data_IF_183046731126
#
_entry.id   IF_183046731126
#
_cell.length_a   1.000
_cell.length_b   1.000
_cell.length_c   1.000
_cell.angle_alpha   90.00
_cell.angle_beta   90.00
_cell.angle_gamma   90.00
#
_symmetry.space_group_name_H-M   'P 1'
#
loop_
_entity.id
_entity.type
_entity.pdbx_description
1 polymer ?
#
# COMPACT_ATOMS: atom_id res chain seq x y z
N UNK A 1 32.59 0.46 -4.08
CA UNK A 1 31.90 0.01 -3.04
C UNK A 1 30.57 0.51 -3.26
N UNK A 2 29.60 -0.78 -3.45
CA UNK A 2 28.78 -0.44 -3.03
C UNK A 2 28.24 0.59 -2.30
N UNK A 3 27.11 1.48 -1.83
CA UNK A 3 26.90 1.78 -0.54
C UNK A 3 25.76 0.95 0.22
N UNK A 4 25.68 0.58 1.48
CA UNK A 4 25.42 -0.18 2.08
C UNK A 4 23.26 -0.55 1.72
N UNK A 5 23.52 -1.23 1.00
CA UNK A 5 21.99 -1.78 0.42
C UNK A 5 21.17 -1.27 1.42
N UNK A 6 20.19 -0.36 1.74
CA UNK A 6 19.18 0.06 2.43
C UNK A 6 17.63 -0.60 1.94
N UNK A 7 16.57 -1.20 2.10
CA UNK A 7 15.17 -1.61 2.21
C UNK A 7 14.53 -0.15 2.42
N UNK A 8 14.73 0.58 2.84
CA UNK A 8 14.36 1.82 2.84
C UNK A 8 14.20 2.77 1.54
N UNK A 9 13.37 2.50 0.93
CA UNK A 9 13.24 3.42 -0.81
C UNK A 9 11.93 4.57 -0.71
N UNK A 10 11.26 4.46 0.20
CA UNK A 10 10.15 5.39 0.16
C UNK A 10 10.15 6.56 1.54
N UNK A 11 9.95 7.76 1.59
CA UNK A 11 10.30 8.81 2.83
C UNK A 11 8.60 9.42 2.71
N UNK A 12 7.94 9.39 1.68
CA UNK A 12 6.72 9.83 2.02
C UNK A 12 5.61 9.00 0.60
N UNK A 13 4.08 8.85 0.77
CA UNK A 13 3.21 8.31 -0.01
C UNK A 13 1.98 10.04 0.36
N UNK A 14 1.50 10.44 -0.34
CA UNK A 14 0.90 11.55 -0.55
C UNK A 14 -0.95 11.45 -1.79
N UNK A 15 -1.65 11.95 -0.61
CA UNK A 15 -2.58 12.24 -1.94
C UNK A 15 -3.25 13.32 -1.48
N UNK A 16 -3.11 14.81 -2.36
CA UNK A 16 -3.44 15.89 -2.46
C UNK A 16 -4.52 16.46 -3.33
N UNK A 17 -5.74 16.94 -2.77
CA UNK A 17 -6.74 17.78 -3.85
C UNK A 17 -6.01 18.61 -4.51
N UNK A 18 -6.52 18.37 -6.24
CA UNK A 18 -5.40 19.69 -7.06
C UNK A 18 -6.46 20.77 -6.97
N UNK A 19 -7.66 20.71 -6.70
CA UNK A 19 -8.38 21.95 -6.60
C UNK A 19 -7.89 23.20 -5.65
N UNK A 20 -7.96 22.53 -3.80
CA UNK A 20 -7.31 23.62 -2.60
C UNK A 20 -6.33 23.30 -1.99
N UNK A 21 -5.31 22.36 -2.55
CA UNK A 21 -4.61 21.56 -1.76
C UNK A 21 -4.58 21.02 -0.79
N UNK A 22 -5.42 20.66 -0.44
CA UNK A 22 -6.30 19.47 0.67
C UNK A 22 -5.53 18.49 1.12
N UNK A 23 -4.63 18.39 2.14
CA UNK A 23 -4.23 16.72 2.27
C UNK A 23 -5.70 16.02 2.76
N UNK A 24 -5.67 14.75 1.48
CA UNK A 24 -6.37 13.69 2.08
C UNK A 24 -5.51 12.52 2.55
N UNK A 25 -4.30 12.10 1.99
CA UNK A 25 -3.82 10.93 2.81
C UNK A 25 -2.21 11.71 3.05
N UNK A 26 -1.65 11.60 3.96
CA UNK A 26 -0.16 11.63 4.24
C UNK A 26 0.42 10.61 5.43
N UNK A 27 1.11 10.14 4.61
CA UNK A 27 2.29 9.04 5.36
C UNK A 27 3.68 9.15 5.15
N UNK A 28 4.18 9.85 6.12
CA UNK A 28 5.67 9.91 6.19
C UNK A 28 6.23 9.09 6.85
N UNK A 29 7.37 8.30 6.36
CA UNK A 29 7.70 6.97 6.84
C UNK A 29 9.32 7.80 7.50
N UNK A 30 9.07 6.72 8.76
CA UNK A 30 10.65 7.14 9.02
C UNK A 30 11.42 5.84 9.30
N UNK A 31 12.50 5.16 8.83
CA UNK A 31 13.43 3.88 9.11
C UNK A 31 13.02 4.17 10.46
N UNK A 32 12.54 2.46 11.14
CA UNK A 32 13.03 2.34 12.84
C UNK A 32 14.11 1.59 13.29
N UNK A 33 15.08 1.08 11.90
CA UNK A 33 16.24 0.70 12.93
C UNK A 33 17.38 1.64 12.40
N UNK A 34 17.59 3.21 12.43
CA UNK A 34 18.82 3.67 11.90
C UNK A 34 20.21 2.64 12.68
N UNK A 35 20.78 2.32 12.16
CA UNK A 35 22.34 1.55 12.54
C UNK A 35 22.65 2.63 13.41
N UNK A 36 23.38 1.48 14.76
CA UNK A 36 24.05 2.69 15.65
C UNK A 36 24.97 3.23 14.79
N UNK A 37 25.80 3.20 13.79
CA UNK A 37 26.68 4.14 13.39
C UNK A 37 26.37 4.01 11.82
N UNK A 38 25.45 4.34 11.55
CA UNK A 38 25.03 4.65 10.24
C UNK A 38 25.17 6.19 9.79
N UNK A 39 25.95 6.66 8.74
CA UNK A 39 26.18 8.17 8.92
C UNK A 39 24.82 8.64 8.58
N UNK A 40 24.93 9.62 9.72
CA UNK A 40 23.24 10.84 10.19
C UNK A 40 23.04 11.20 8.90
N UNK A 41 23.12 11.42 7.63
CA UNK A 41 22.56 11.59 6.58
C UNK A 41 21.58 10.95 6.24
N UNK A 42 21.51 9.51 6.39
CA UNK A 42 21.21 8.31 5.75
C UNK A 42 19.56 8.11 6.08
N UNK A 43 18.89 8.60 7.57
CA UNK A 43 17.92 8.00 8.18
C UNK A 43 16.79 8.85 8.95
N UNK A 44 16.88 9.97 9.00
CA UNK A 44 15.90 10.82 9.01
C UNK A 44 15.19 11.45 8.29
N UNK A 45 13.64 11.61 8.39
CA UNK A 45 12.39 11.71 7.61
C UNK A 45 12.77 13.33 8.10
N UNK A 46 13.09 14.27 7.08
CA UNK A 46 13.38 15.74 7.63
C UNK A 46 12.27 16.65 7.42
N UNK A 47 11.01 15.86 6.75
CA UNK A 47 9.46 16.83 7.53
C UNK A 47 9.25 16.11 8.75
N UNK A 48 10.24 16.45 9.58
CA UNK A 48 9.96 15.68 11.17
C UNK A 48 8.55 16.47 11.68
N UNK A 49 8.21 17.61 11.24
CA UNK A 49 6.70 18.51 12.04
C UNK A 49 6.04 18.17 11.22
N UNK A 50 4.70 18.81 11.38
CA UNK A 50 3.98 19.52 10.12
C UNK A 50 3.99 20.58 9.66
N UNK A 51 4.32 21.34 10.44
CA UNK A 51 5.29 22.99 9.64
C UNK A 51 5.60 22.39 8.23
N UNK A 52 6.60 21.52 8.24
CA UNK A 52 7.52 21.20 7.48
C UNK A 52 6.53 20.82 6.51
N UNK A 53 5.51 19.47 6.95
CA UNK A 53 5.16 18.54 5.76
C UNK A 53 4.55 19.89 4.77
N UNK A 54 3.77 20.69 5.65
CA UNK A 54 2.62 21.46 5.25
C UNK A 54 3.25 22.30 4.20
N UNK A 55 4.36 23.04 4.57
CA UNK A 55 5.32 23.76 3.24
C UNK A 55 5.95 22.61 2.45
N UNK A 56 6.41 21.72 2.33
CA UNK A 56 6.73 20.74 1.35
C UNK A 56 5.42 20.25 0.48
N UNK A 57 3.81 20.13 0.83
CA UNK A 57 2.73 19.84 0.17
C UNK A 57 2.56 21.16 -0.61
N UNK A 58 2.53 22.31 -0.17
CA UNK A 58 1.90 23.37 -0.56
C UNK A 58 3.34 23.51 -2.05
N UNK A 59 4.48 23.32 -1.85
CA UNK A 59 5.67 23.76 -3.04
C UNK A 59 5.34 22.20 -4.29
N UNK A 60 4.76 21.29 -3.64
CA UNK A 60 4.72 20.18 -4.47
C UNK A 60 3.79 20.49 -5.45
N UNK A 61 2.82 20.87 -4.90
CA UNK A 61 1.28 21.36 -5.74
C UNK A 61 1.37 22.41 -6.45
N UNK A 62 2.20 23.50 -6.30
CA UNK A 62 2.61 24.58 -7.66
C UNK A 62 3.33 24.41 -8.13
N UNK A 63 4.33 23.27 -8.24
CA UNK A 63 4.98 22.99 -9.34
C UNK A 63 4.42 21.93 -10.46
N UNK A 64 3.86 20.86 -9.81
CA UNK A 64 3.33 19.82 -10.46
C UNK A 64 1.97 20.55 -11.33
N UNK A 65 1.07 21.39 -10.86
CA UNK A 65 -0.11 21.53 -11.39
C UNK A 65 0.52 22.71 -12.43
N UNK A 66 1.37 22.77 -13.09
CA UNK A 66 2.04 23.87 -14.29
C UNK A 66 2.50 22.61 -15.04
N UNK A 67 3.03 20.94 -14.84
CA UNK A 67 3.64 20.24 -15.36
C UNK A 67 2.97 19.13 -15.82
N UNK A 68 2.81 18.87 -17.01
CA UNK A 68 2.56 17.57 -17.69
C UNK A 68 3.63 16.41 -17.61
N UNK A 69 4.14 15.79 -16.49
CA UNK A 69 5.18 14.89 -16.01
C UNK A 69 5.00 13.81 -15.26
N UNK A 70 5.45 13.13 -15.30
CA UNK A 70 5.12 12.03 -14.38
C UNK A 70 6.41 12.14 -13.27
N UNK A 71 7.60 12.66 -13.16
CA UNK A 71 9.06 12.89 -12.21
C UNK A 71 9.03 14.30 -12.03
N UNK A 72 9.58 14.54 -10.94
CA UNK A 72 10.47 15.81 -10.58
C UNK A 72 11.50 15.45 -9.83
N UNK A 73 12.32 16.65 -9.23
CA UNK A 73 13.24 16.49 -8.62
C UNK A 73 12.72 17.73 -7.57
N UNK A 74 12.66 17.80 -6.26
CA UNK A 74 11.98 18.70 -5.41
C UNK A 74 12.61 18.57 -4.01
N UNK A 75 13.47 19.91 -3.33
CA UNK A 75 13.89 19.54 -2.34
C UNK A 75 14.51 18.67 -1.89
N UNK A 76 15.71 18.24 -3.05
CA UNK A 76 16.52 17.13 -3.11
C UNK A 76 15.55 15.98 -2.56
N UNK A 77 14.61 15.30 -3.37
CA UNK A 77 14.08 14.22 -3.37
C UNK A 77 13.77 14.17 -4.52
N UNK A 78 13.33 12.95 -5.20
CA UNK A 78 13.09 11.98 -6.46
C UNK A 78 11.32 11.88 -6.25
N UNK A 79 10.31 12.67 -6.61
CA UNK A 79 9.12 12.94 -6.40
C UNK A 79 8.77 12.58 -7.74
N UNK A 80 7.84 11.37 -7.74
CA UNK A 80 6.87 10.79 -8.89
C UNK A 80 5.38 11.24 -8.07
N UNK A 81 4.35 11.00 -9.57
CA UNK A 81 3.46 11.86 -9.55
C UNK A 81 2.29 11.32 -10.34
N UNK A 82 0.83 11.66 -9.94
CA UNK A 82 -0.17 11.01 -10.95
C UNK A 82 -1.21 12.00 -10.70
N UNK A 83 -2.04 12.17 -11.49
CA UNK A 83 -2.92 13.03 -11.71
C UNK A 83 -4.61 12.09 -12.05
N UNK A 84 -5.20 12.13 -11.22
CA UNK A 84 -6.39 11.35 -11.54
C UNK A 84 -7.29 11.85 -10.91
N UNK A 85 -8.38 12.51 -12.20
CA UNK A 85 -9.78 13.64 -11.93
C UNK A 85 -9.28 14.95 -11.02
N UNK A 86 -9.55 15.14 -9.71
CA UNK A 86 -9.34 16.24 -8.75
C UNK A 86 -8.17 15.82 -7.39
N UNK A 87 -7.70 14.85 -8.06
CA UNK A 87 -6.94 14.16 -7.09
C UNK A 87 -5.17 14.08 -7.40
N UNK A 88 -4.27 14.57 -6.83
CA UNK A 88 -2.59 13.95 -7.23
C UNK A 88 -2.34 13.00 -6.34
N UNK A 89 -1.86 12.01 -6.63
CA UNK A 89 -0.83 11.15 -5.91
C UNK A 89 0.85 11.59 -5.93
N UNK A 90 1.38 11.03 -5.19
CA UNK A 90 2.95 11.62 -4.98
C UNK A 90 3.35 10.78 -4.48
N UNK A 91 4.84 9.78 -4.80
CA UNK A 91 5.12 9.25 -4.24
C UNK A 91 6.58 9.75 -3.80
N UNK A 92 7.16 10.01 -2.84
CA UNK A 92 8.41 10.58 -2.81
C UNK A 92 9.68 9.51 -2.10
N UNK A 93 11.25 9.52 -2.77
CA UNK A 93 12.10 8.72 -2.49
C UNK A 93 13.16 9.79 -2.37
N UNK A 94 14.42 9.46 -1.87
CA UNK A 94 16.06 9.76 -2.14
C UNK A 94 16.68 9.92 -3.34
N UNK A 95 17.20 11.10 -3.38
CA UNK A 95 17.77 11.33 -4.81
C UNK A 95 18.54 10.09 -4.94
N UNK A 96 19.14 9.15 -4.51
CA UNK A 96 19.78 7.85 -4.41
C UNK A 96 18.70 6.85 -4.97
N UNK A 97 17.35 6.82 -4.81
CA UNK A 97 16.82 5.36 -5.15
C UNK A 97 16.44 5.30 -6.70
N UNK A 98 15.78 3.84 -6.55
CA UNK A 98 15.65 3.70 -7.80
C UNK A 98 14.29 4.33 -8.57
N UNK A 99 14.55 5.53 -9.41
CA UNK A 99 12.91 5.67 -9.82
C UNK A 99 12.06 5.30 -10.95
N UNK A 100 12.60 3.97 -11.48
CA UNK A 100 11.65 2.94 -11.95
C UNK A 100 10.97 2.03 -11.26
N UNK A 101 11.74 1.91 -9.87
CA UNK A 101 10.80 1.53 -8.69
C UNK A 101 9.68 2.31 -7.93
N UNK A 102 9.90 3.43 -7.75
CA UNK A 102 9.06 4.41 -7.22
C UNK A 102 7.78 4.68 -8.25
N UNK A 103 8.30 4.80 -9.41
CA UNK A 103 7.35 5.06 -10.66
C UNK A 103 6.35 3.32 -10.53
N UNK A 104 6.94 2.07 -10.72
CA UNK A 104 5.69 1.11 -10.38
C UNK A 104 5.01 1.06 -8.96
N UNK A 105 5.93 1.97 -8.05
CA UNK A 105 5.16 1.32 -6.62
C UNK A 105 3.70 2.36 -6.78
N UNK A 106 4.21 4.26 -7.52
CA UNK A 106 2.67 4.67 -7.95
C UNK A 106 1.75 4.53 -8.84
N UNK A 107 2.41 3.56 -10.12
CA UNK A 107 1.49 2.45 -10.36
C UNK A 107 0.25 1.60 -9.74
N UNK A 108 0.85 0.98 -9.31
CA UNK A 108 0.61 -0.28 -8.51
C UNK A 108 -0.66 0.36 -7.27
N UNK A 109 -0.41 2.47 -6.52
CA UNK A 109 -1.42 2.72 -5.78
C UNK A 109 -2.55 3.23 -6.82
N UNK A 110 -2.28 3.64 -8.00
CA UNK A 110 -3.39 4.45 -8.85
C UNK A 110 -4.19 2.90 -9.67
N UNK A 111 -3.70 2.15 -9.87
CA UNK A 111 -4.10 0.98 -10.58
C UNK A 111 -5.19 -0.07 -9.46
N UNK A 112 -4.60 -0.16 -8.00
CA UNK A 112 -4.71 -0.47 -6.85
C UNK A 112 -6.71 0.77 -6.83
N UNK A 113 -6.75 1.86 -6.62
CA UNK A 113 -7.44 2.33 -6.23
C UNK A 113 -8.47 2.20 -7.66
N UNK A 114 -8.30 2.30 -8.79
CA UNK A 114 -9.07 1.98 -9.89
C UNK A 114 -9.78 0.44 -9.74
N UNK A 115 -9.36 -0.65 -9.14
CA UNK A 115 -9.49 -1.58 -9.31
C UNK A 115 -10.63 -1.77 -7.91
N UNK A 116 -10.27 -1.04 -6.55
CA UNK A 116 -11.28 -1.11 -5.29
C UNK A 116 -11.96 -0.84 -5.30
N UNK A 117 -12.51 0.89 -6.31
CA UNK A 117 -13.70 1.16 -6.29
C UNK A 117 -14.43 1.05 -7.34
N UNK A 118 -13.74 0.41 -8.79
CA UNK A 118 -14.72 0.06 -9.92
C UNK A 118 -15.47 1.43 -10.00
N UNK A 119 -14.85 2.42 -9.79
CA UNK A 119 -15.64 4.01 -10.49
C UNK A 119 -14.42 4.43 -10.97
N UNK A 120 -14.80 5.79 -11.35
CA UNK A 120 -13.61 7.08 -10.73
C UNK A 120 -12.68 7.37 -9.67
N UNK A 121 -11.37 7.35 -9.87
CA UNK A 121 -10.90 7.92 -8.67
C UNK A 121 -11.14 9.48 -8.37
N UNK A 122 -11.72 9.88 -7.62
CA UNK A 122 -11.93 11.43 -7.04
C UNK A 122 -11.98 11.68 -5.85
N UNK A 123 -11.99 12.98 -5.38
CA UNK A 123 -11.36 13.03 -4.08
C UNK A 123 -12.67 12.74 -2.98
N UNK A 124 -14.10 12.76 -3.59
CA UNK A 124 -15.24 12.45 -2.81
C UNK A 124 -15.33 10.78 -2.68
N UNK A 125 -14.35 10.11 -3.82
CA UNK A 125 -14.43 8.70 -3.54
C UNK A 125 -13.38 7.89 -2.48
N UNK A 126 -12.26 8.32 -2.48
CA UNK A 126 -11.15 8.59 -1.78
C UNK A 126 -11.88 8.80 -0.18
N UNK A 127 -12.35 9.66 0.03
CA UNK A 127 -12.80 10.34 0.99
C UNK A 127 -13.84 8.95 1.75
N UNK A 128 -14.70 8.80 1.33
CA UNK A 128 -15.58 8.02 1.39
C UNK A 128 -15.66 6.38 1.33
N UNK A 129 -14.37 5.54 0.85
CA UNK A 129 -13.75 4.64 0.95
C UNK A 129 -12.36 4.62 1.15
N UNK A 130 -11.85 5.72 2.81
CA UNK A 130 -10.71 5.95 3.23
C UNK A 130 -9.71 4.92 4.00
N UNK A 131 -11.13 4.03 3.96
CA UNK A 131 -10.13 2.64 4.95
C UNK A 131 -9.46 1.72 3.94
N UNK A 132 -9.92 1.40 2.68
CA UNK A 132 -9.33 0.80 1.46
C UNK A 132 -8.46 1.55 1.09
N UNK A 133 -8.61 2.49 1.20
CA UNK A 133 -7.15 3.79 0.91
C UNK A 133 -6.30 3.28 1.29
N UNK A 134 -5.96 3.40 3.00
CA UNK A 134 -5.51 3.58 4.13
C UNK A 134 -4.84 1.76 3.75
N UNK A 135 -5.86 0.60 3.98
CA UNK A 135 -5.02 -0.65 3.83
C UNK A 135 -4.01 -1.00 2.52
N UNK A 136 -5.06 -0.68 1.06
CA UNK A 136 -3.78 -0.55 0.18
C UNK A 136 -3.01 -0.13 0.24
N UNK A 137 -2.32 1.28 0.61
CA UNK A 137 -1.64 1.66 0.98
C UNK A 137 0.28 0.97 1.90
N UNK A 138 -0.96 0.28 2.91
CA UNK A 138 -0.17 -0.27 3.77
C UNK A 138 0.18 -1.32 2.99
N UNK A 139 -0.64 -2.38 2.29
CA UNK A 139 -0.02 -3.53 1.50
C UNK A 139 0.74 -3.16 0.46
N UNK A 140 1.21 -1.37 0.24
CA UNK A 140 2.21 -1.20 -0.83
C UNK A 140 3.49 -1.09 -0.10
N UNK A 141 3.52 -0.51 0.86
CA UNK A 141 4.60 0.55 1.52
C UNK A 141 4.21 0.19 3.21
N UNK A 142 5.22 -0.21 3.67
CA UNK A 142 5.46 -0.94 5.03
C UNK A 142 6.81 0.47 5.59
N UNK A 143 6.63 1.20 6.34
CA UNK A 143 7.80 1.81 7.30
C UNK A 143 9.27 2.45 6.16
N UNK A 144 8.60 2.47 4.63
CA UNK A 144 9.26 3.36 3.78
C UNK A 144 9.58 1.52 2.77
N UNK A 145 9.32 0.87 3.07
CA UNK A 145 9.97 -0.42 2.16
C UNK A 145 8.67 -0.70 1.47
N UNK A 146 8.96 -0.95 -0.14
CA UNK A 146 7.98 -1.36 -1.07
C UNK A 146 7.76 -2.71 -0.50
N UNK A 147 6.73 -3.08 -0.04
CA UNK A 147 6.56 -4.24 -0.29
C UNK A 147 5.46 -5.46 -1.34
N UNK A 148 4.26 -4.31 -2.34
CA UNK A 148 4.07 -4.91 -3.63
C UNK A 148 3.98 -3.90 -4.34
N UNK A 149 3.85 -4.14 -5.65
CA UNK A 149 3.28 -3.61 -7.09
C UNK A 149 2.89 -3.92 -7.74
N UNK A 150 2.10 -5.06 -7.43
CA UNK A 150 0.98 -5.96 -8.26
C UNK A 150 -0.11 -5.76 -7.62
N UNK A 151 -1.10 -4.25 -8.23
CA UNK A 151 -2.23 -4.25 -7.97
C UNK A 151 -3.40 -5.24 -7.74
N UNK A 152 -2.78 -6.33 -8.58
CA UNK A 152 -4.54 -7.54 -8.22
C UNK A 152 -3.92 -8.14 -6.97
N UNK A 153 -2.97 -8.17 -6.57
CA UNK A 153 -2.13 -8.69 -5.94
C UNK A 153 -2.83 -7.88 -4.22
N UNK A 154 -2.53 -6.98 -4.17
CA UNK A 154 -2.74 -5.91 -3.17
C UNK A 154 -4.28 -5.61 -3.00
N UNK A 155 -4.97 -5.80 -4.40
CA UNK A 155 -6.60 -5.98 -4.13
C UNK A 155 -7.31 -7.10 -3.07
N UNK A 156 -6.58 -8.00 -3.45
CA UNK A 156 -6.75 -9.08 -2.93
C UNK A 156 -6.50 -9.15 -1.95
N UNK A 157 -5.71 -8.74 -1.06
CA UNK A 157 -5.21 -9.07 0.49
C UNK A 157 -6.36 -8.04 0.99
N UNK A 158 -6.63 -6.64 0.79
CA UNK A 158 -7.47 -5.72 1.04
C UNK A 158 -8.78 -6.18 0.88
N UNK A 159 -8.75 -6.37 -0.02
CA UNK A 159 -10.77 -6.83 -0.13
C UNK A 159 -11.02 -8.51 1.14
N UNK A 160 -9.91 -8.77 1.56
CA UNK A 160 -10.73 -10.50 1.84
C UNK A 160 -10.81 -9.69 3.53
N UNK A 161 -11.83 -9.67 3.80
CA UNK A 161 -12.10 -9.72 5.25
C UNK A 161 -11.36 -10.64 6.00
N UNK A 162 -11.11 -10.38 7.27
CA UNK A 162 -10.46 -11.25 7.73
C UNK A 162 -10.85 -12.52 7.58
N UNK A 163 -10.39 -13.81 7.58
CA UNK A 163 -10.79 -15.23 7.66
C UNK A 163 -10.64 -15.05 9.25
N UNK A 164 -11.68 -15.02 9.84
CA UNK A 164 -11.95 -15.71 11.20
C UNK A 164 -11.14 -16.91 10.95
N UNK A 165 -10.59 -17.05 12.37
CA UNK A 165 -9.84 -18.17 11.88
C UNK A 165 -10.96 -19.36 11.81
N UNK A 166 -11.20 -20.28 10.54
CA UNK A 166 -11.47 -21.14 9.82
C UNK A 166 -12.36 -22.26 11.12
N UNK A 167 -13.71 -21.70 11.68
CA UNK A 167 -14.25 -21.97 12.85
C UNK A 167 -14.19 -23.37 13.22
N UNK A 168 -12.97 -23.58 13.91
CA UNK A 168 -12.79 -24.87 14.23
C UNK A 168 -13.66 -24.98 15.79
N UNK A 169 -14.40 -24.31 16.16
CA UNK A 169 -15.77 -24.02 17.09
C UNK A 169 -16.56 -24.70 16.79
N UNK A 170 -17.31 -24.40 15.06
CA UNK A 170 -18.68 -24.89 15.08
C UNK A 170 -18.27 -26.04 13.96
N UNK A 171 -18.08 -27.40 14.94
CA UNK A 171 -18.82 -28.44 14.48
C UNK A 171 -20.62 -28.38 14.95
N UNK A 172 -20.66 -28.19 13.98
CA UNK A 172 -21.95 -28.30 14.16
C UNK A 172 -22.98 -29.96 14.93
N UNK A 173 -22.93 -30.15 16.24
CA UNK A 173 -22.91 -31.44 16.38
C UNK A 173 -24.60 -31.40 16.55
N UNK A 174 -25.24 -31.33 15.71
CA UNK A 174 -26.55 -31.75 15.28
C UNK A 174 -26.88 -32.62 14.62
N UNK A 175 -27.96 -33.77 14.87
CA UNK A 175 -28.24 -34.93 14.40
C UNK A 175 -27.55 -35.15 13.21
N UNK A 176 -27.74 -34.37 12.02
CA UNK A 176 -27.62 -33.79 10.54
C UNK A 176 -25.67 -33.30 10.47
N UNK A 177 -25.64 -33.06 11.03
CA UNK A 177 -23.73 -32.92 11.33
C UNK A 177 -23.11 -34.15 11.66
N UNK A 178 -23.62 -34.83 12.31
CA UNK A 178 -22.82 -36.10 12.72
C UNK A 178 -23.36 -37.27 11.87
N UNK A 179 -24.21 -37.26 11.10
CA UNK A 179 -24.38 -38.11 9.59
C UNK A 179 -24.18 -37.75 8.74
N UNK A 180 -23.70 -36.62 8.45
CA UNK A 180 -22.63 -36.06 7.26
C UNK A 180 -21.50 -36.17 7.26
N UNK A 181 -20.74 -36.48 8.75
CA UNK A 181 -19.40 -36.78 9.29
C UNK A 181 -19.58 -38.30 9.20
N UNK A 182 -20.26 -39.05 9.55
CA UNK A 182 -20.47 -40.37 9.25
C UNK A 182 -20.61 -40.56 8.06
N UNK A 183 -20.91 -40.17 7.10
CA UNK A 183 -21.59 -40.76 5.65
C UNK A 183 -20.00 -39.75 5.13
N UNK A 184 -19.16 -38.68 5.50
CA UNK A 184 -18.14 -38.75 4.93
C UNK A 184 -16.77 -39.53 5.75
N UNK A 185 -16.85 -40.02 6.88
CA UNK A 185 -15.86 -41.56 7.41
C UNK A 185 -16.53 -42.59 6.42
N UNK A 186 -17.39 -43.16 6.16
CA UNK A 186 -17.80 -43.99 5.65
C UNK A 186 -17.10 -43.85 3.67
N UNK A 187 -17.22 -43.21 3.37
CA UNK A 187 -16.90 -43.00 2.16
C UNK A 187 -15.28 -43.23 1.53
N UNK A 188 -14.78 -42.24 2.77
CA UNK A 188 -13.11 -41.88 2.98
C UNK A 188 -12.60 -43.22 3.46
N UNK A 189 -13.35 -43.80 4.01
CA UNK A 189 -13.02 -45.91 4.31
C UNK A 189 -12.89 -46.64 3.51
N UNK A 190 -14.06 -46.65 2.39
CA UNK A 190 -14.19 -47.35 1.68
C UNK A 190 -13.48 -47.12 0.43
N UNK A 191 -13.52 -46.08 -0.05
CA UNK A 191 -11.88 -45.11 -0.53
C UNK A 191 -10.36 -45.82 -0.33
N UNK A 192 -10.34 -46.01 1.09
CA UNK A 192 -9.47 -46.47 1.40
C UNK A 192 -9.06 -48.28 0.74
N UNK A 193 -10.41 -48.81 1.68
CA UNK A 193 -10.71 -50.15 0.86
C UNK A 193 -10.36 -50.52 -0.16
N UNK A 194 -10.71 -49.62 -1.04
CA UNK A 194 -10.60 -49.68 -2.49
C UNK A 194 -9.32 -49.79 -3.06
N UNK A 195 -8.36 -48.78 -2.49
CA UNK A 195 -7.30 -48.54 -2.92
C UNK A 195 -6.08 -48.86 -2.26
N UNK A 196 -6.49 -49.95 -1.36
CA UNK A 196 -5.80 -51.24 -0.48
C UNK A 196 -6.10 -52.93 -0.98
N UNK A 197 -6.76 -52.85 -2.21
CA UNK A 197 -6.42 -54.22 -3.04
C UNK A 197 -5.77 -54.49 -4.52
#
# INVERSE_FOLDING_TARGET
>A
MSPGMTLFAVQAVLILSTEDGSRIFAKYFQPPHSAPNAPSSASANPYSDVKAQKAFEKGLIEKTAKQTGDIILYDNRIVLYKMESDVMMYVVGSVDENEILLYNTILALRDSLHLLFKQSVDKRTIVENYDLVSLAIDEIVDDGIILETDPTIIVQRVSRAPTQDMPVGRIDLSEQGVNNLAQLGKSKLADWLRQGL
#
